data_IF_642582536070
#
_entry.id   IF_642582536070
#
_cell.length_a   1.000
_cell.length_b   1.000
_cell.length_c   1.000
_cell.angle_alpha   90.00
_cell.angle_beta   90.00
_cell.angle_gamma   90.00
#
_symmetry.space_group_name_H-M   'P 1'
#
loop_
_entity.id
_entity.type
_entity.pdbx_description
1 polymer ?
#
# COMPACT_ATOMS: atom_id res chain seq x y z
N UNK A 1 11.66 -35.79 4.43
CA UNK A 1 11.30 -35.94 5.42
C UNK A 1 12.74 -35.04 6.34
N UNK A 2 12.41 -34.25 6.68
CA UNK A 2 13.48 -33.72 7.29
C UNK A 2 14.32 -33.01 6.96
N UNK A 3 14.12 -31.83 5.54
CA UNK A 3 14.35 -30.94 4.88
C UNK A 3 13.67 -30.02 5.93
N UNK A 4 15.10 -28.60 5.43
CA UNK A 4 14.79 -27.67 6.07
C UNK A 4 14.13 -26.32 5.20
N UNK A 5 13.02 -25.51 5.79
CA UNK A 5 12.40 -24.77 5.20
C UNK A 5 12.21 -23.44 6.12
N UNK A 6 12.44 -22.31 5.30
CA UNK A 6 11.65 -21.15 6.27
C UNK A 6 10.28 -20.67 5.78
N UNK A 7 9.66 -20.28 6.85
CA UNK A 7 8.19 -19.76 6.88
C UNK A 7 8.07 -18.69 7.97
N UNK A 8 7.00 -18.22 6.85
CA UNK A 8 6.99 -16.54 7.45
C UNK A 8 5.40 -16.47 7.55
N UNK A 9 4.85 -15.78 9.40
CA UNK A 9 4.11 -15.47 9.52
C UNK A 9 3.06 -14.14 9.12
N UNK A 10 3.83 -13.44 8.33
CA UNK A 10 3.46 -12.54 8.24
C UNK A 10 2.94 -11.17 9.43
N UNK A 11 3.69 -11.45 10.77
CA UNK A 11 3.21 -11.46 11.93
C UNK A 11 4.63 -11.05 13.15
N UNK A 12 5.28 -12.35 13.01
CA UNK A 12 5.80 -12.00 14.05
C UNK A 12 7.19 -12.30 13.67
N UNK A 13 7.45 -12.92 12.35
CA UNK A 13 8.81 -13.20 11.48
C UNK A 13 8.74 -13.97 10.88
N UNK A 14 10.07 -14.75 10.54
CA UNK A 14 10.74 -15.56 9.87
C UNK A 14 11.08 -16.73 10.22
N UNK A 15 10.92 -17.94 10.31
CA UNK A 15 11.14 -19.28 11.17
C UNK A 15 12.09 -20.09 10.62
N UNK A 16 12.90 -20.66 10.91
CA UNK A 16 14.05 -21.68 10.20
C UNK A 16 13.02 -22.92 10.61
N UNK A 17 12.64 -23.68 10.00
CA UNK A 17 11.35 -25.01 10.22
C UNK A 17 11.88 -26.05 9.79
N UNK A 18 11.58 -27.25 10.47
CA UNK A 18 12.30 -28.54 9.87
C UNK A 18 11.34 -29.33 9.30
N UNK A 19 10.54 -30.48 7.92
CA UNK A 19 9.48 -31.06 7.82
C UNK A 19 9.59 -31.78 8.70
N UNK A 20 8.71 -32.23 9.25
CA UNK A 20 7.92 -33.82 10.48
C UNK A 20 7.57 -34.60 9.83
N UNK A 21 6.23 -34.05 9.17
CA UNK A 21 5.25 -35.58 8.31
C UNK A 21 4.79 -34.25 6.70
N UNK A 22 4.78 -35.04 6.19
CA UNK A 22 3.56 -34.78 4.98
C UNK A 22 2.26 -35.41 5.09
N UNK A 23 1.30 -35.12 5.06
CA UNK A 23 -0.29 -35.57 4.01
C UNK A 23 -0.65 -34.79 3.39
N UNK A 24 -1.20 -35.90 2.05
CA UNK A 24 -2.30 -35.31 1.29
C UNK A 24 -2.02 -34.14 0.73
N UNK A 25 -2.23 -33.07 1.58
CA UNK A 25 -2.55 -31.66 1.73
C UNK A 25 -2.08 -30.90 2.22
N UNK A 26 -1.40 -31.40 3.56
CA UNK A 26 -1.14 -30.66 4.43
C UNK A 26 0.64 -30.87 4.36
N UNK A 27 1.18 -30.41 5.05
CA UNK A 27 2.85 -30.47 5.27
C UNK A 27 2.66 -30.19 7.33
N UNK A 28 3.17 -30.91 7.77
CA UNK A 28 3.46 -30.36 9.60
C UNK A 28 5.33 -29.94 10.16
N UNK A 29 5.46 -29.36 10.32
CA UNK A 29 6.77 -28.64 10.08
C UNK A 29 7.03 -28.67 12.17
N UNK A 30 8.45 -28.55 12.52
CA UNK A 30 8.61 -28.22 13.69
C UNK A 30 9.77 -27.00 13.30
N UNK A 31 9.13 -26.45 14.32
CA UNK A 31 10.15 -24.46 14.53
C UNK A 31 11.13 -25.04 14.80
N UNK A 32 12.21 -24.51 14.36
CA UNK A 32 13.68 -24.59 15.03
C UNK A 32 14.13 -23.56 15.79
N UNK A 33 14.15 -22.39 15.36
CA UNK A 33 14.66 -20.78 15.66
C UNK A 33 13.71 -19.94 15.13
N UNK A 34 13.64 -18.43 15.82
CA UNK A 34 13.58 -17.77 14.98
C UNK A 34 14.96 -17.05 14.45
N UNK A 35 14.58 -16.69 12.88
CA UNK A 35 16.09 -16.54 12.03
C UNK A 35 15.72 -14.83 11.96
N UNK A 36 14.32 -14.26 11.51
CA UNK A 36 14.29 -12.99 11.47
C UNK A 36 12.98 -12.33 12.34
N UNK A 37 12.97 -11.46 12.87
CA UNK A 37 12.05 -10.71 13.77
C UNK A 37 11.49 -9.85 12.88
N UNK A 38 9.80 -9.86 13.08
CA UNK A 38 9.28 -8.94 12.01
C UNK A 38 9.30 -7.49 12.93
N UNK A 39 9.74 -7.07 11.40
CA UNK A 39 9.98 -5.43 11.69
C UNK A 39 8.64 -4.90 11.15
N UNK A 40 7.93 -3.91 12.36
CA UNK A 40 6.72 -3.26 11.64
C UNK A 40 6.95 -1.73 10.91
N UNK A 41 6.25 -1.88 9.89
CA UNK A 41 6.84 -0.96 8.70
C UNK A 41 6.94 0.29 9.19
N UNK A 42 7.52 1.59 8.66
CA UNK A 42 6.63 2.54 8.78
C UNK A 42 5.34 3.40 8.30
N UNK A 43 4.54 3.75 9.16
CA UNK A 43 3.15 3.53 9.04
C UNK A 43 2.41 4.98 7.97
N UNK A 44 2.84 4.09 6.60
CA UNK A 44 2.20 4.35 5.46
C UNK A 44 1.08 3.95 4.98
N UNK A 45 -0.14 4.63 5.12
CA UNK A 45 -1.17 3.76 4.06
C UNK A 45 -1.34 4.12 2.60
N UNK A 46 -1.89 3.72 2.00
CA UNK A 46 -2.22 3.96 0.50
C UNK A 46 -3.88 3.58 0.19
N UNK A 47 -4.48 4.77 -0.49
CA UNK A 47 -5.65 4.69 -0.82
C UNK A 47 -5.91 4.64 -2.47
N UNK A 48 -6.14 4.12 -3.00
CA UNK A 48 -5.87 3.85 -4.35
C UNK A 48 -7.58 3.38 -5.78
N UNK A 49 -7.88 3.96 -6.52
CA UNK A 49 -8.95 3.36 -6.98
C UNK A 49 -8.10 2.00 -7.94
N UNK A 50 -8.51 1.21 -7.84
CA UNK A 50 -8.09 0.44 -8.74
C UNK A 50 -8.27 0.29 -10.22
N UNK A 51 -7.78 0.25 -10.90
CA UNK A 51 -7.72 0.26 -12.20
C UNK A 51 -7.66 -1.47 -13.22
N UNK A 52 -7.48 -1.39 -14.76
CA UNK A 52 -7.52 -2.91 -15.43
C UNK A 52 -6.05 -3.60 -14.24
N UNK A 53 -6.80 -4.83 -14.46
CA UNK A 53 -6.35 -5.99 -13.25
C UNK A 53 -4.55 -6.19 -13.29
N UNK A 54 -3.60 -5.83 -14.96
CA UNK A 54 -2.36 -6.42 -14.33
C UNK A 54 -1.81 -4.91 -13.87
N UNK A 55 -3.02 -3.72 -14.06
CA UNK A 55 -2.01 -2.26 -13.74
C UNK A 55 -2.42 -1.84 -11.57
N UNK A 56 -3.72 -2.84 -11.69
CA UNK A 56 -3.71 -2.92 -9.84
C UNK A 56 -3.09 -4.00 -9.41
N UNK A 57 -2.56 -5.11 -10.02
CA UNK A 57 -1.67 -6.10 -9.21
C UNK A 57 -0.49 -5.39 -9.18
N UNK A 58 0.26 -4.86 -10.37
CA UNK A 58 1.36 -4.44 -10.07
C UNK A 58 1.56 -3.39 -9.02
N UNK A 59 0.08 -2.25 -8.97
CA UNK A 59 0.28 -1.35 -7.68
C UNK A 59 0.18 -2.22 -6.10
N UNK A 60 -0.80 -3.49 -5.97
CA UNK A 60 -0.19 -4.01 -4.66
C UNK A 60 0.69 -4.85 -4.28
N UNK A 61 1.56 -5.34 -6.23
CA UNK A 61 2.65 -6.17 -5.34
C UNK A 61 4.00 -4.77 -4.73
N UNK A 62 3.57 -3.88 -5.65
CA UNK A 62 4.85 -2.59 -5.27
C UNK A 62 4.64 -2.16 -3.94
N UNK A 63 3.28 -1.94 -3.49
CA UNK A 63 2.97 -1.58 -1.92
C UNK A 63 4.13 -2.29 -1.14
N UNK A 64 3.33 -3.80 -1.31
CA UNK A 64 4.73 -4.86 -0.28
C UNK A 64 6.10 -4.58 -0.57
N UNK A 65 6.36 -4.37 -1.84
CA UNK A 65 8.32 -4.15 -1.97
C UNK A 65 8.53 -2.54 -1.26
N UNK A 66 7.78 -1.40 -1.72
CA UNK A 66 8.08 -0.35 -1.39
C UNK A 66 7.60 -0.21 0.59
N UNK A 67 6.58 -1.26 1.65
CA UNK A 67 6.85 -0.74 2.55
C UNK A 67 5.24 -0.60 2.99
N UNK A 68 3.98 -0.10 2.54
CA UNK A 68 3.51 0.17 2.83
C UNK A 68 2.80 -0.90 3.98
N UNK A 69 2.08 0.01 4.89
CA UNK A 69 1.08 -0.60 6.01
C UNK A 69 0.31 -1.22 5.81
N UNK A 70 -0.14 -0.21 5.13
CA UNK A 70 -1.84 -0.77 4.80
C UNK A 70 -2.61 -0.28 3.35
N UNK A 71 -3.26 -1.26 2.84
CA UNK A 71 -3.66 -0.96 1.56
C UNK A 71 -5.17 -0.70 1.38
N UNK A 72 -6.11 0.27 1.26
CA UNK A 72 -7.05 0.79 1.66
C UNK A 72 -7.87 1.02 -0.61
N UNK A 73 -8.39 0.27 -1.15
CA UNK A 73 -8.81 0.11 -2.45
C UNK A 73 -10.12 1.33 -2.35
N UNK A 74 -10.29 2.18 -3.07
CA UNK A 74 -11.73 3.37 -3.01
C UNK A 74 -12.65 2.71 -4.32
N UNK A 75 -13.45 3.00 -4.42
CA UNK A 75 -14.60 3.69 -5.29
C UNK A 75 -14.63 5.03 -5.43
N UNK A 76 -14.35 5.29 -6.68
CA UNK A 76 -14.35 6.45 -7.10
C UNK A 76 -14.95 7.19 -8.30
N UNK A 77 -15.90 8.09 -9.34
CA UNK A 77 -16.95 8.66 -9.85
C UNK A 77 -16.41 7.51 -11.22
N UNK A 78 -15.02 7.64 -11.30
CA UNK A 78 -14.74 7.05 -12.53
C UNK A 78 -14.11 5.67 -12.29
N UNK A 79 -13.91 5.15 -11.32
CA UNK A 79 -13.95 3.95 -10.98
C UNK A 79 -14.21 2.84 -12.14
N UNK A 80 -13.62 2.27 -13.18
CA UNK A 80 -14.03 1.56 -14.37
C UNK A 80 -13.96 -0.19 -13.93
N UNK A 81 -14.36 -0.83 -12.61
CA UNK A 81 -13.53 -1.99 -12.37
C UNK A 81 -14.81 -2.86 -12.05
N UNK A 82 -14.65 -4.54 -12.88
CA UNK A 82 -16.16 -5.10 -12.78
C UNK A 82 -16.17 -5.58 -11.76
N UNK A 83 -14.78 -5.89 -11.29
CA UNK A 83 -14.73 -7.05 -9.73
C UNK A 83 -13.14 -7.15 -8.92
N UNK A 84 -13.48 -6.69 -7.96
CA UNK A 84 -12.11 -6.73 -6.99
C UNK A 84 -12.12 -7.84 -5.96
N UNK A 85 -11.48 -8.57 -6.61
CA UNK A 85 -10.61 -9.96 -5.82
C UNK A 85 -9.47 -10.03 -5.15
N UNK A 86 -10.07 -10.14 -3.63
CA UNK A 86 -9.22 -9.68 -2.63
C UNK A 86 -8.98 -10.79 -2.24
N UNK A 87 -8.37 -12.29 -2.54
CA UNK A 87 -8.44 -13.41 -2.54
C UNK A 87 -7.13 -13.47 -3.29
N UNK A 88 -7.34 -13.33 -4.68
CA UNK A 88 -6.13 -12.83 -5.83
C UNK A 88 -4.88 -12.04 -4.84
N UNK A 89 -5.77 -10.90 -4.38
CA UNK A 89 -4.61 -10.10 -4.19
C UNK A 89 -3.75 -10.04 -2.72
N UNK A 90 -4.86 -10.80 -2.51
CA UNK A 90 -3.89 -11.45 -1.19
C UNK A 90 -2.52 -12.34 -0.98
N UNK A 91 -3.14 -13.02 -2.40
CA UNK A 91 -2.00 -14.17 -2.82
C UNK A 91 -0.96 -12.91 -3.34
N UNK A 92 -0.92 -12.37 -4.17
CA UNK A 92 0.15 -11.50 -4.87
C UNK A 92 1.11 -10.93 -3.53
N UNK A 93 0.78 -10.65 -2.39
CA UNK A 93 1.12 -10.11 -1.44
C UNK A 93 1.80 -10.70 -1.28
N UNK A 94 1.31 -12.13 -0.57
CA UNK A 94 2.24 -13.29 -0.13
C UNK A 94 3.55 -13.57 -0.88
N UNK A 95 3.59 -13.35 -2.50
CA UNK A 95 4.15 -14.27 -3.02
C UNK A 95 5.31 -12.90 -3.08
N UNK A 96 4.86 -11.49 -2.85
CA UNK A 96 5.75 -10.37 -3.23
C UNK A 96 6.53 -10.37 -1.72
N UNK A 97 6.00 -10.47 -0.54
CA UNK A 97 6.59 -10.81 0.36
C UNK A 97 7.64 -11.56 0.63
N UNK A 98 7.44 -13.09 0.27
CA UNK A 98 8.38 -13.79 -0.22
C UNK A 98 9.48 -13.49 -1.01
N UNK A 99 9.10 -12.81 -1.91
CA UNK A 99 10.34 -12.79 -2.71
C UNK A 99 11.35 -11.48 -2.62
N UNK A 100 10.65 -10.17 -1.83
CA UNK A 100 11.24 -9.06 -1.47
C UNK A 100 12.22 -9.54 -0.25
N UNK A 101 11.94 -10.68 0.46
CA UNK A 101 12.36 -10.77 1.84
C UNK A 101 11.54 -10.31 3.10
N UNK A 102 10.57 -9.29 2.60
CA UNK A 102 9.40 -8.73 3.63
C UNK A 102 9.14 -9.59 4.86
N UNK A 103 9.58 -9.63 5.97
CA UNK A 103 8.68 -9.96 7.48
C UNK A 103 7.27 -9.76 7.90
N UNK A 104 6.75 -8.74 7.20
CA UNK A 104 5.39 -8.26 7.07
C UNK A 104 4.82 -8.07 6.24
N UNK A 105 3.63 -8.68 6.23
CA UNK A 105 2.26 -8.59 5.55
C UNK A 105 1.47 -7.20 5.10
N UNK A 106 1.24 -6.45 4.66
CA UNK A 106 0.27 -5.31 4.63
C UNK A 106 -0.99 -5.87 4.76
N UNK A 107 -1.96 -4.73 5.51
CA UNK A 107 -3.13 -5.22 5.72
C UNK A 107 -3.96 -4.70 4.43
N UNK A 108 -4.69 -5.55 3.85
CA UNK A 108 -5.08 -5.57 2.50
C UNK A 108 -6.88 -5.06 3.50
N UNK A 109 -7.78 -3.82 2.86
CA UNK A 109 -8.87 -3.57 3.39
C UNK A 109 -10.14 -4.17 2.03
N UNK A 110 -11.10 -4.07 2.68
CA UNK A 110 -12.43 -4.15 1.35
C UNK A 110 -12.30 -3.11 0.52
N UNK A 111 -12.87 -3.37 -0.62
CA UNK A 111 -13.28 -2.16 -1.10
C UNK A 111 -14.06 -1.43 -1.10
N UNK A 112 -14.33 0.16 -0.76
CA UNK A 112 -15.37 1.07 -0.33
C UNK A 112 -15.27 2.27 -0.82
N UNK A 113 -16.42 2.92 -1.10
CA UNK A 113 -16.51 3.93 -1.89
C UNK A 113 -15.56 4.75 -0.75
N UNK A 114 -14.96 5.96 -2.21
CA UNK A 114 -14.28 7.16 -1.38
C UNK A 114 -14.72 7.80 -0.11
N UNK A 115 -16.08 8.60 -0.61
CA UNK A 115 -16.96 9.36 0.47
C UNK A 115 -17.28 7.95 1.54
N UNK A 116 -17.41 7.22 1.63
CA UNK A 116 -17.82 6.26 3.13
C UNK A 116 -16.42 6.29 3.73
N UNK A 117 -15.04 6.04 3.27
CA UNK A 117 -14.00 6.12 3.97
C UNK A 117 -13.36 7.69 4.36
N UNK A 118 -13.66 8.67 4.04
CA UNK A 118 -13.34 9.95 4.18
C UNK A 118 -14.17 9.91 5.33
N UNK A 119 -15.69 9.78 5.45
CA UNK A 119 -16.52 9.73 6.94
C UNK A 119 -16.24 9.59 7.75
N UNK A 120 -15.46 8.63 7.87
CA UNK A 120 -15.11 7.68 8.97
C UNK A 120 -13.89 7.62 9.12
N UNK A 121 -12.62 8.78 8.54
CA UNK A 121 -11.37 9.41 8.61
C UNK A 121 -10.68 9.74 9.85
N UNK A 122 -9.89 9.08 10.37
CA UNK A 122 -9.43 9.80 11.01
C UNK A 122 -8.22 11.35 10.79
N UNK A 123 -8.98 12.37 11.48
CA UNK A 123 -8.69 14.12 10.64
C UNK A 123 -6.58 14.00 11.35
N UNK A 124 -6.46 13.27 12.14
CA UNK A 124 -5.00 13.12 12.60
C UNK A 124 -3.94 12.72 11.41
N UNK A 125 -4.69 11.28 10.53
CA UNK A 125 -3.74 11.05 9.16
C UNK A 125 -4.14 11.76 7.87
N UNK A 126 -2.59 12.49 7.51
CA UNK A 126 -2.83 13.37 6.56
C UNK A 126 -3.05 12.52 5.39
N UNK A 127 -3.89 13.05 4.41
CA UNK A 127 -3.93 12.34 3.14
C UNK A 127 -3.55 13.18 2.01
N UNK A 128 -2.30 12.58 1.20
CA UNK A 128 -1.63 13.18 -0.18
C UNK A 128 -2.59 13.26 -1.15
N UNK A 129 -3.52 13.81 -1.68
CA UNK A 129 -3.87 13.71 -2.56
C UNK A 129 -2.90 14.00 -3.91
N UNK A 130 -2.53 12.99 -4.43
CA UNK A 130 -1.30 13.16 -5.94
C UNK A 130 -3.05 13.03 -6.86
N UNK A 131 -3.01 14.40 -7.50
CA UNK A 131 -4.52 15.17 -8.39
C UNK A 131 -3.68 14.90 -9.70
N UNK A 132 -4.10 14.67 -11.04
CA UNK A 132 -4.28 15.14 -12.73
C UNK A 132 -3.78 16.55 -12.63
N UNK A 133 -4.50 17.37 -12.13
CA UNK A 133 -4.79 18.71 -11.88
C UNK A 133 -3.18 19.86 -12.31
N UNK A 134 -2.10 18.87 -11.50
CA UNK A 134 -0.39 19.18 -11.53
C UNK A 134 -0.69 20.76 -11.07
N UNK A 135 -1.05 21.76 -10.38
CA UNK A 135 -1.31 22.40 -9.43
C UNK A 135 -0.99 22.33 -7.89
N UNK A 136 -0.75 21.07 -7.63
CA UNK A 136 -0.68 20.66 -6.36
C UNK A 136 0.87 21.46 -5.95
N UNK A 137 1.18 21.31 -4.45
CA UNK A 137 2.27 21.42 -3.86
C UNK A 137 3.37 20.40 -4.17
N UNK A 138 4.58 20.68 -5.05
CA UNK A 138 5.67 19.37 -4.93
C UNK A 138 5.81 18.11 -3.82
N UNK A 139 5.38 17.13 -4.14
CA UNK A 139 5.39 16.38 -3.53
C UNK A 139 6.37 16.12 -2.36
N UNK A 140 7.67 16.54 -2.29
CA UNK A 140 8.71 16.48 -1.37
C UNK A 140 8.93 17.61 -0.47
N UNK A 141 8.18 19.02 -1.27
CA UNK A 141 8.15 19.98 -0.61
C UNK A 141 6.75 19.63 1.18
N UNK A 142 5.73 19.32 0.62
CA UNK A 142 4.75 19.07 1.15
C UNK A 142 5.46 17.85 2.25
N UNK A 143 5.73 16.78 1.82
CA UNK A 143 6.44 15.78 2.96
C UNK A 143 7.14 16.47 3.65
N UNK A 144 8.42 17.47 3.48
CA UNK A 144 9.08 17.55 4.35
C UNK A 144 8.61 18.65 5.41
N UNK A 145 7.10 18.83 5.24
CA UNK A 145 6.22 19.93 6.38
C UNK A 145 5.51 19.08 7.17
N UNK A 146 4.85 18.07 6.70
CA UNK A 146 4.16 17.23 7.61
C UNK A 146 5.09 15.54 7.92
N UNK A 147 6.29 15.49 7.90
CA UNK A 147 7.33 14.05 7.96
C UNK A 147 6.38 13.72 9.57
N UNK A 148 6.15 14.33 10.75
CA UNK A 148 5.84 13.98 11.97
C UNK A 148 4.40 13.28 11.90
N UNK A 149 3.90 13.74 11.00
CA UNK A 149 2.40 13.09 10.55
C UNK A 149 1.99 11.62 10.29
N UNK A 150 1.22 10.75 10.89
CA UNK A 150 0.32 9.91 9.91
C UNK A 150 0.21 10.27 8.14
N UNK A 151 0.45 9.66 7.56
CA UNK A 151 0.28 9.77 5.99
C UNK A 151 -0.59 8.60 5.75
N UNK A 152 -0.98 8.94 4.65
CA UNK A 152 -2.26 7.91 3.33
C UNK A 152 -2.11 8.65 2.13
N UNK A 153 -1.41 7.94 1.47
CA UNK A 153 -1.79 8.63 -0.17
C UNK A 153 -2.99 7.92 -1.14
N UNK A 154 -3.13 9.06 -1.57
CA UNK A 154 -4.49 9.15 -2.24
C UNK A 154 -3.76 9.26 -3.77
N UNK A 155 -4.42 7.74 -5.00
CA UNK A 155 -4.80 7.34 -6.05
C UNK A 155 -5.65 7.69 -6.60
N UNK A 156 -6.04 8.30 -7.79
CA UNK A 156 -6.78 8.11 -8.80
C UNK A 156 -6.80 7.22 -9.75
N UNK A 157 -7.96 6.88 -10.32
CA UNK A 157 -8.12 5.50 -11.70
C UNK A 157 -7.63 6.94 -12.86
N UNK A 158 -7.68 5.85 -14.23
CA UNK A 158 -7.22 6.84 -15.15
C UNK A 158 -7.77 8.12 -15.69
N UNK A 159 -9.32 7.77 -14.96
CA UNK A 159 -10.29 9.27 -15.24
C UNK A 159 -10.04 10.06 -14.41
N UNK A 160 -9.54 10.33 -13.57
CA UNK A 160 -9.22 10.88 -12.72
C UNK A 160 -10.12 11.18 -12.04
N UNK A 161 -10.42 12.27 -10.98
CA UNK A 161 -11.75 12.35 -9.81
C UNK A 161 -12.34 13.59 -10.56
N UNK A 162 -14.22 13.44 -10.64
CA UNK A 162 -15.42 13.92 -10.85
C UNK A 162 -14.66 15.58 -9.84
N UNK A 163 -15.71 16.50 -10.69
CA UNK A 163 -15.61 17.70 -9.61
C UNK A 163 -16.53 17.87 -8.23
N UNK A 164 -17.10 17.12 -8.06
CA UNK A 164 -17.91 16.95 -6.81
C UNK A 164 -16.64 16.14 -6.04
N UNK A 165 -15.74 15.06 -6.20
CA UNK A 165 -15.01 14.59 -5.43
C UNK A 165 -13.40 15.56 -5.09
N UNK A 166 -13.22 16.15 -6.20
CA UNK A 166 -12.20 17.00 -5.99
C UNK A 166 -12.66 18.09 -5.29
N UNK A 167 -13.79 18.53 -5.46
CA UNK A 167 -14.45 19.91 -4.30
C UNK A 167 -14.55 19.10 -2.68
N UNK A 168 -15.12 17.86 -2.91
CA UNK A 168 -15.24 17.19 -1.61
C UNK A 168 -13.39 17.12 -1.00
N UNK A 169 -12.84 16.40 -1.86
CA UNK A 169 -11.48 16.13 -1.03
C UNK A 169 -10.75 18.07 -0.58
N UNK A 170 -10.91 18.70 -1.69
CA UNK A 170 -10.11 20.04 -1.42
C UNK A 170 -10.93 20.84 -0.57
N UNK A 171 -11.95 20.31 0.38
CA UNK A 171 -12.40 21.16 1.58
C UNK A 171 -12.17 20.39 3.14
N UNK A 172 -11.63 19.68 2.75
CA UNK A 172 -11.12 18.59 3.52
C UNK A 172 -9.60 18.55 5.00
N UNK A 173 -9.76 19.49 5.71
CA UNK A 173 -8.87 20.09 6.44
C UNK A 173 -7.70 18.86 6.47
N UNK A 174 -8.01 17.94 6.78
CA UNK A 174 -6.49 16.55 6.29
C UNK A 174 -6.22 16.10 5.40
N UNK A 175 -6.71 16.74 4.22
CA UNK A 175 -6.09 16.28 3.06
C UNK A 175 -5.40 17.77 2.22
N UNK A 176 -4.33 17.17 1.59
CA UNK A 176 -2.90 17.97 0.88
C UNK A 176 -3.21 17.87 -0.80
N UNK A 177 -3.22 18.66 -1.31
CA UNK A 177 -3.03 18.35 -2.97
C UNK A 177 -1.69 18.65 -2.96
N UNK A 178 -1.17 17.35 -4.32
CA UNK A 178 0.12 17.24 -4.20
C UNK A 178 0.48 16.87 -5.90
N UNK A 179 1.51 17.80 -6.20
CA UNK A 179 2.35 17.38 -7.51
C UNK A 179 3.23 16.41 -7.48
N UNK A 180 3.27 15.38 -8.50
CA UNK A 180 4.54 14.60 -8.89
C UNK A 180 5.00 14.81 -10.03
N UNK A 181 4.77 16.00 -10.70
CA UNK A 181 5.80 17.01 -11.77
C UNK A 181 4.84 17.45 -13.05
N UNK A 182 5.54 17.63 -13.84
CA UNK A 182 4.69 18.41 -15.10
C UNK A 182 4.02 17.24 -15.96
N UNK A 183 3.83 16.43 -15.53
CA UNK A 183 3.20 14.87 -17.02
C UNK A 183 2.50 14.93 -15.80
N UNK A 184 1.32 14.08 -16.47
CA UNK A 184 0.47 13.15 -15.66
C UNK A 184 0.88 11.76 -15.94
N UNK A 185 0.70 11.52 -14.46
CA UNK A 185 1.71 10.13 -14.45
C UNK A 185 -0.07 8.88 -14.50
N UNK A 186 0.26 8.06 -15.12
CA UNK A 186 -0.50 6.95 -14.75
C UNK A 186 -0.35 6.16 -13.26
N UNK A 187 -1.45 5.43 -12.83
CA UNK A 187 -1.78 5.21 -11.66
C UNK A 187 -0.80 4.62 -10.77
N UNK A 188 -0.23 3.24 -11.78
CA UNK A 188 0.49 2.40 -11.06
C UNK A 188 2.18 3.48 -11.01
N UNK A 189 1.91 4.01 -11.85
CA UNK A 189 3.46 5.21 -12.05
C UNK A 189 3.31 6.24 -10.62
N UNK A 190 2.46 6.77 -10.56
CA UNK A 190 1.75 7.60 -9.14
C UNK A 190 1.96 6.77 -7.98
N UNK A 191 1.34 5.38 -7.68
CA UNK A 191 1.64 5.55 -6.06
C UNK A 191 3.22 4.85 -6.07
N UNK A 192 4.03 4.05 -7.33
CA UNK A 192 5.39 3.61 -7.24
C UNK A 192 6.22 5.19 -6.94
N UNK A 193 6.10 6.21 -7.51
CA UNK A 193 6.90 7.36 -7.19
C UNK A 193 6.42 7.64 -6.17
N UNK A 194 4.87 8.15 -5.53
CA UNK A 194 4.72 8.54 -3.84
C UNK A 194 5.24 7.84 -3.29
N UNK A 195 4.86 7.06 -3.48
CA UNK A 195 5.67 5.85 -2.15
C UNK A 195 7.06 5.86 -1.96
N UNK A 196 7.80 5.69 -2.75
CA UNK A 196 9.36 5.77 -3.18
C UNK A 196 9.48 7.36 -2.67
N UNK A 197 9.30 8.40 -3.17
CA UNK A 197 9.32 9.88 -2.48
C UNK A 197 9.14 10.07 -0.76
N UNK A 198 8.17 9.36 -0.32
CA UNK A 198 7.39 9.33 0.78
C UNK A 198 8.64 8.47 1.68
N UNK A 199 9.04 7.25 1.44
CA UNK A 199 10.39 6.30 1.76
C UNK A 199 11.45 7.05 2.36
N UNK A 200 11.97 8.02 1.18
CA UNK A 200 13.23 8.45 1.16
C UNK A 200 13.12 9.89 2.08
N UNK A 201 11.86 10.12 2.27
CA UNK A 201 11.81 11.70 3.16
C UNK A 201 11.26 11.31 4.65
N UNK A 202 10.28 10.41 4.45
CA UNK A 202 9.80 10.27 5.77
C UNK A 202 9.68 8.91 6.34
N UNK A 203 9.99 8.07 5.41
CA UNK A 203 9.91 6.24 5.84
C UNK A 203 11.62 5.39 6.15
N UNK A 204 12.03 4.57 6.07
CA UNK A 204 13.19 3.73 6.60
C UNK A 204 14.20 4.05 5.45
N UNK A 205 14.20 4.49 4.58
CA UNK A 205 14.98 5.27 3.77
C UNK A 205 15.87 6.34 4.26
N UNK A 206 15.04 7.00 4.96
CA UNK A 206 15.65 8.65 5.38
C UNK A 206 16.27 8.18 6.67
N UNK A 207 16.51 7.05 6.97
CA UNK A 207 17.21 6.77 8.72
C UNK A 207 18.59 5.76 8.44
N UNK A 208 18.90 6.07 7.50
CA UNK A 208 20.70 5.48 7.02
C UNK A 208 21.25 6.45 7.92
#
# INVERSE_FOLDING_TARGET
>A
MGDEVHLLDGKTGEYQCQISSILKKKAFVKILKLNKVSRNPADLWLLFAPVKKARTELIIEKCVELGVKKILPVITDYTNLPKFNNKRFQNIMISSVQQCGSTWLPELEELQGLKKVLEFWDPKRIIIFCDERLDGTKINTLLMSIKSKPIAILIGPEGGFSELEFDLLKGLKFVRRASLGPQVLRAETAAIASISIWQSICGEWSKS
#
